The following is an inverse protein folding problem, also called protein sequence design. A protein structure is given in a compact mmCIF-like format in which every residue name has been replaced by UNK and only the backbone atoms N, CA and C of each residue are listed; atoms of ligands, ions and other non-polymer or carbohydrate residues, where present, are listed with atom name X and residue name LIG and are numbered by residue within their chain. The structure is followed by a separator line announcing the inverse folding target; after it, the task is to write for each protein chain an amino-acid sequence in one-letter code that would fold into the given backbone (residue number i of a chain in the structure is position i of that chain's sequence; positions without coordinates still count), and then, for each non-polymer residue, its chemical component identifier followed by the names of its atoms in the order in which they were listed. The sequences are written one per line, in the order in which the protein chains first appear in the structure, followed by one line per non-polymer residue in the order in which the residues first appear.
data_IF_641801006499
#
_entry.id   IF_641801006499
#
_cell.length_a   1.000
_cell.length_b   1.000
_cell.length_c   1.000
_cell.angle_alpha   90.00
_cell.angle_beta   90.00
_cell.angle_gamma   90.00
#
_symmetry.space_group_name_H-M   'P 1'
#
loop_
_entity.id
_entity.type
_entity.pdbx_description
1 polymer ?
#
# COMPACT_ATOMS: atom_id res chain seq x y z
N UNK A 1 -1.94 -18.51 13.96
CA UNK A 1 -1.76 -17.37 13.19
C UNK A 1 -0.61 -17.32 13.73
N UNK A 2 0.38 -17.33 12.45
CA UNK A 2 1.72 -17.10 12.75
C UNK A 2 1.80 -15.76 12.74
N UNK A 3 3.07 -15.24 13.80
CA UNK A 3 3.11 -13.28 13.49
C UNK A 3 3.85 -13.01 12.45
N UNK A 4 3.27 -13.29 11.01
CA UNK A 4 4.02 -13.34 10.26
C UNK A 4 2.64 -13.03 8.78
N UNK A 5 1.52 -13.24 9.45
CA UNK A 5 0.03 -12.88 8.34
C UNK A 5 -0.75 -11.51 8.83
N UNK A 6 0.32 -11.06 9.27
CA UNK A 6 -0.34 -9.46 9.48
C UNK A 6 0.42 -8.56 8.83
N UNK A 7 1.27 -8.69 7.69
CA UNK A 7 2.45 -7.49 7.44
C UNK A 7 2.30 -7.76 5.69
N UNK A 8 2.14 -6.26 5.69
CA UNK A 8 1.67 -5.91 4.06
C UNK A 8 3.43 -5.40 3.94
N UNK A 9 4.32 -5.71 2.69
CA UNK A 9 5.50 -5.55 1.89
C UNK A 9 5.04 -4.78 0.82
N UNK A 10 5.26 -2.80 0.95
CA UNK A 10 5.26 -2.78 -1.15
C UNK A 10 6.54 -2.15 -0.83
N UNK A 11 7.05 -2.18 -2.23
CA UNK A 11 8.25 -1.93 -2.88
C UNK A 11 7.99 -0.33 -3.15
N UNK A 12 8.98 0.56 -2.75
CA UNK A 12 8.68 2.18 -3.38
C UNK A 12 10.07 2.18 -4.60
N UNK A 13 8.97 2.98 -5.49
CA UNK A 13 9.75 2.61 -6.89
C UNK A 13 9.96 4.58 -7.25
N UNK A 14 11.28 4.66 -8.18
CA UNK A 14 11.13 6.17 -8.44
C UNK A 14 10.27 7.18 -9.06
N UNK A 15 9.79 8.18 -8.50
CA UNK A 15 8.57 9.03 -8.51
C UNK A 15 7.94 9.68 -7.05
N UNK A 16 8.30 9.20 -6.31
CA UNK A 16 7.99 9.72 -4.76
C UNK A 16 9.20 10.43 -4.07
N UNK A 17 9.42 11.83 -4.95
CA UNK A 17 11.22 12.40 -4.79
C UNK A 17 10.85 13.38 -3.32
N UNK A 18 9.74 13.58 -3.26
CA UNK A 18 9.39 14.60 -2.14
C UNK A 18 9.11 13.67 -0.82
N UNK A 19 8.83 12.63 -0.90
CA UNK A 19 8.99 11.45 0.79
C UNK A 19 7.84 11.84 1.60
N UNK A 20 6.72 12.51 1.33
CA UNK A 20 5.75 12.90 1.15
C UNK A 20 5.12 11.82 2.17
N UNK A 21 5.04 11.00 2.17
CA UNK A 21 4.79 9.61 2.66
C UNK A 21 5.69 8.86 3.04
N UNK A 22 6.65 8.84 2.74
CA UNK A 22 8.14 8.11 3.71
C UNK A 22 8.55 8.76 5.01
N UNK A 23 8.64 10.21 4.59
CA UNK A 23 9.12 11.11 5.68
C UNK A 23 8.39 11.26 6.56
N UNK A 24 6.86 10.93 6.41
CA UNK A 24 5.66 11.16 6.99
C UNK A 24 5.77 9.41 8.05
N UNK A 25 6.54 8.37 7.55
CA UNK A 25 6.11 7.39 7.87
C UNK A 25 7.10 6.61 9.08
N UNK A 26 8.70 7.75 8.46
CA UNK A 26 9.81 7.98 9.74
C UNK A 26 9.53 8.92 10.94
N UNK A 27 8.39 9.55 11.04
CA UNK A 27 8.22 10.56 11.80
C UNK A 27 7.18 10.14 12.48
N UNK A 28 5.85 9.62 12.07
CA UNK A 28 5.12 8.81 12.51
C UNK A 28 4.42 7.55 12.20
N UNK A 29 5.00 6.57 12.63
CA UNK A 29 5.01 5.39 12.06
C UNK A 29 3.07 4.46 11.74
N UNK A 30 2.39 5.72 11.87
CA UNK A 30 0.95 4.97 11.78
C UNK A 30 0.06 5.55 10.23
N UNK A 31 -0.13 5.28 9.73
CA UNK A 31 -1.06 5.37 8.45
C UNK A 31 -1.99 4.52 8.37
N UNK A 32 -2.90 4.95 7.41
CA UNK A 32 -4.18 4.10 7.10
C UNK A 32 -3.77 3.36 5.48
N UNK A 33 -4.60 2.39 5.55
CA UNK A 33 -4.29 1.83 4.09
C UNK A 33 -5.67 1.48 3.15
N UNK A 34 -5.67 1.95 2.21
CA UNK A 34 -7.45 1.87 1.84
C UNK A 34 -7.62 1.16 0.71
N UNK A 35 -8.35 0.18 0.45
CA UNK A 35 -8.28 -0.97 -0.27
C UNK A 35 -9.81 -1.02 -0.93
N UNK A 36 -10.08 -1.15 -2.73
CA UNK A 36 -11.36 -0.50 -2.58
C UNK A 36 -11.88 -1.48 -3.60
N UNK A 37 -12.90 -2.65 -3.44
CA UNK A 37 -13.65 -3.53 -4.41
C UNK A 37 -14.06 -2.49 -5.38
N UNK A 38 -14.25 -2.35 -6.93
CA UNK A 38 -14.66 -1.48 -7.53
C UNK A 38 -15.99 -2.19 -8.21
N UNK A 39 -15.96 -3.70 -8.01
CA UNK A 39 -17.15 -4.31 -8.49
C UNK A 39 -18.34 -4.37 -7.81
N UNK A 40 -17.96 -4.59 -6.15
CA UNK A 40 -18.96 -4.36 -5.45
C UNK A 40 -19.09 -2.85 -4.67
N UNK A 41 -18.18 -2.03 -4.94
CA UNK A 41 -18.34 -1.15 -3.62
C UNK A 41 -18.47 -1.16 -2.52
N UNK A 42 -17.58 -2.17 -1.94
CA UNK A 42 -16.81 -2.30 -0.75
C UNK A 42 -15.63 -2.08 -0.26
N UNK A 43 -15.47 -1.22 0.69
CA UNK A 43 -14.28 -0.29 1.33
C UNK A 43 -13.75 -1.58 2.73
N UNK A 44 -12.35 -2.12 2.63
CA UNK A 44 -11.60 -2.29 3.96
C UNK A 44 -10.27 -1.16 4.15
N UNK A 45 -10.58 -0.81 5.03
CA UNK A 45 -9.58 0.17 5.89
C UNK A 45 -8.64 -0.78 6.81
N UNK A 46 -7.00 -0.39 6.55
CA UNK A 46 -6.14 -0.78 7.82
C UNK A 46 -5.30 0.33 8.58
N UNK A 47 -5.78 0.06 10.03
CA UNK A 47 -4.89 0.65 10.59
C UNK A 47 -3.25 -0.06 10.66
N UNK A 48 -2.48 1.12 9.91
CA UNK A 48 -1.11 0.21 10.10
C UNK A 48 -0.07 0.43 11.21
N UNK A 49 1.19 0.07 11.66
CA UNK A 49 2.07 0.66 12.02
C UNK A 49 3.11 0.12 10.42
N UNK A 50 3.62 1.34 10.48
CA UNK A 50 4.81 1.25 9.21
C UNK A 50 6.53 1.59 9.44
N UNK A 51 7.16 0.63 8.80
CA UNK A 51 8.52 1.14 8.78
C UNK A 51 9.32 1.01 7.20
N UNK A 52 10.62 1.68 7.33
CA UNK A 52 11.19 1.57 6.03
C UNK A 52 12.25 0.58 6.16
N UNK A 53 12.39 0.13 5.26
CA UNK A 53 13.74 -1.35 5.00
C UNK A 53 14.19 -0.42 3.65
N UNK A 54 15.72 0.09 4.08
CA UNK A 54 16.72 0.98 3.05
C UNK A 54 17.58 -0.26 1.86
N UNK A 55 17.67 -1.18 2.94
CA UNK A 55 18.61 -2.01 2.22
C UNK A 55 18.37 -3.94 2.61
N UNK A 56 19.52 -4.47 2.39
CA UNK A 56 19.13 -6.19 2.63
C UNK A 56 18.79 -7.09 1.60
N UNK A 57 18.87 -8.03 1.77
CA UNK A 57 18.21 -9.60 0.39
C UNK A 57 16.50 -8.78 0.03
N UNK A 58 16.24 -9.04 1.07
CA UNK A 58 14.24 -8.33 0.75
C UNK A 58 14.48 -7.41 -0.26
N UNK A 59 15.33 -6.56 0.21
CA UNK A 59 14.89 -5.43 -1.11
C UNK A 59 15.56 -5.80 -2.54
N UNK A 60 16.12 -6.58 -2.56
CA UNK A 60 17.16 -7.29 -3.55
C UNK A 60 16.17 -8.36 -4.42
N UNK A 61 15.42 -8.88 -3.96
CA UNK A 61 14.53 -9.20 -4.47
C UNK A 61 12.64 -8.97 -5.39
N UNK A 62 13.00 -7.42 -5.31
CA UNK A 62 12.57 -6.65 -5.71
C UNK A 62 13.14 -5.37 -6.80
N UNK A 63 13.54 -5.77 -7.96
CA UNK A 63 13.73 -4.78 -8.90
C UNK A 63 13.33 -3.58 -8.83
N UNK A 64 14.55 -2.62 -9.50
CA UNK A 64 14.24 -1.26 -9.25
C UNK A 64 13.51 -0.60 -8.45
N UNK A 65 12.95 -1.07 -7.20
CA UNK A 65 12.66 -0.65 -5.81
C UNK A 65 13.96 0.28 -5.44
N UNK A 66 13.74 1.97 -4.71
CA UNK A 66 14.43 1.66 -4.63
C UNK A 66 14.82 1.88 -2.61
N UNK A 67 13.01 1.26 -2.14
CA UNK A 67 13.04 0.89 -0.82
C UNK A 67 11.92 -0.11 -0.64
N UNK A 68 12.15 -0.47 0.59
CA UNK A 68 10.79 -0.99 1.20
C UNK A 68 9.88 -0.88 2.06
N UNK A 69 8.62 -0.42 2.13
CA UNK A 69 7.65 -0.03 2.75
C UNK A 69 7.18 -1.26 3.49
N UNK A 70 7.49 -1.60 4.99
CA UNK A 70 6.25 -2.62 5.68
C UNK A 70 5.38 -2.36 6.95
N UNK A 71 4.40 -2.81 6.47
CA UNK A 71 3.34 -2.23 7.71
C UNK A 71 2.50 -3.26 7.92
N UNK A 72 2.67 -3.52 9.44
CA UNK A 72 2.20 -4.25 10.49
C UNK A 72 0.51 -3.90 10.55
N UNK A 73 -0.80 -4.82 10.64
CA UNK A 73 -2.07 -4.41 10.65
C UNK A 73 -2.34 -4.40 11.88
N UNK A 74 -2.99 -3.49 12.50
CA UNK A 74 -2.87 -2.94 13.76
C UNK A 74 -4.60 -3.67 14.00
N UNK A 75 -5.56 -2.84 13.11
CA UNK A 75 -6.71 -2.99 13.27
C UNK A 75 -7.14 -3.23 11.41
N UNK A 76 -8.54 -3.65 11.45
CA UNK A 76 -8.90 -3.67 10.40
C UNK A 76 -10.71 -3.24 9.97
N UNK A 77 -11.41 -2.57 9.55
CA UNK A 77 -12.57 -2.46 9.29
C UNK A 77 -13.01 -2.31 7.77
N UNK A 78 -14.18 -3.38 7.69
CA UNK A 78 -14.89 -3.73 6.37
C UNK A 78 -15.67 -3.14 5.69
N UNK A 79 -16.60 -2.28 5.32
CA UNK A 79 -17.71 -1.79 5.25
C UNK A 79 -18.22 -2.49 3.60
N UNK A 80 -19.58 -2.73 3.58
CA UNK A 80 -19.69 -3.22 2.40
C UNK A 80 -20.91 -2.55 1.51
N UNK A 81 -20.85 -2.28 0.29
CA UNK A 81 -21.17 -1.48 -0.62
C UNK A 81 -21.26 0.04 -0.03
N UNK A 82 -20.49 0.18 0.62
CA UNK A 82 -20.03 1.31 0.84
C UNK A 82 -20.02 3.04 0.20
N UNK A 83 -19.54 2.38 -1.07
CA UNK A 83 -19.09 3.83 -2.16
C UNK A 83 -20.49 3.63 -3.05
N UNK A 84 -20.82 4.70 -3.24
CA UNK A 84 -22.44 5.05 -4.13
C UNK A 84 -21.66 5.61 -5.47
N UNK A 85 -20.63 5.15 -5.88
CA UNK A 85 -19.53 4.75 -6.95
C UNK A 85 -19.94 4.08 -8.25
N UNK A 86 -20.28 3.95 -9.40
CA UNK A 86 -19.95 2.89 -10.05
C UNK A 86 -19.28 3.05 -11.17
N UNK A 87 -18.32 2.21 -11.43
CA UNK A 87 -16.85 2.27 -12.18
C UNK A 87 -17.14 1.42 -13.21
N UNK A 88 -16.56 1.60 -14.50
CA UNK A 88 -16.46 0.94 -15.87
C UNK A 88 -15.63 -0.05 -15.62
N UNK A 89 -15.37 -0.51 -16.87
CA UNK A 89 -13.70 -1.74 -16.61
C UNK A 89 -12.47 -0.81 -16.78
N UNK A 90 -11.70 -1.31 -16.19
CA UNK A 90 -10.17 -0.67 -15.96
C UNK A 90 -9.59 -0.89 -17.60
N UNK A 91 -9.28 0.73 -17.50
CA UNK A 91 -8.27 0.79 -18.65
C UNK A 91 -7.23 1.07 -18.86
N UNK A 92 -6.25 0.75 -19.83
CA UNK A 92 -4.75 0.73 -19.61
C UNK A 92 -4.50 1.95 -20.01
N UNK A 93 -3.73 2.94 -19.06
CA UNK A 93 -2.78 4.01 -19.12
C UNK A 93 -2.66 4.22 -20.56
N UNK A 94 -3.02 5.28 -21.40
CA UNK A 94 -2.62 5.36 -22.58
C UNK A 94 -0.63 5.73 -23.07
N UNK A 95 -0.45 6.25 -21.83
CA UNK A 95 1.19 6.79 -21.79
C UNK A 95 1.81 5.44 -21.09
N UNK A 96 1.09 4.19 -21.17
CA UNK A 96 2.00 3.07 -20.84
C UNK A 96 1.77 1.88 -21.70
N UNK A 97 2.27 1.84 -22.79
CA UNK A 97 2.26 1.32 -23.86
C UNK A 97 3.86 1.63 -24.66
N UNK A 98 4.27 0.82 -24.40
CA UNK A 98 5.53 0.67 -24.69
C UNK A 98 6.35 -0.61 -24.64
#
# INVERSE_FOLDING_TARGET
MSDNDAVLTVPDFAGNSYFNTVGNLICYPYAGLLFIDFERGDILQLLVRGEVIWDGTALKSHPGAERLMRFEVVRGCRILNALPLVWGAAEMCPFLAY
#
